data_IF_718266391663
#
_entry.id   IF_718266391663
#
_cell.length_a   1.000
_cell.length_b   1.000
_cell.length_c   1.000
_cell.angle_alpha   90.00
_cell.angle_beta   90.00
_cell.angle_gamma   90.00
#
_symmetry.space_group_name_H-M   'P 1'
#
loop_
_entity.id
_entity.type
_entity.pdbx_description
1 polymer ?
#
# COMPACT_ATOMS: atom_id res chain seq x y z
N UNK A 1 -25.25 -15.26 2.38
CA UNK A 1 -24.42 -14.81 3.10
C UNK A 1 -24.16 -13.35 2.71
N UNK A 2 -24.48 -11.56 3.75
CA UNK A 2 -23.96 -11.01 3.51
C UNK A 2 -23.45 -10.46 5.13
N UNK A 3 -22.50 -9.87 4.91
CA UNK A 3 -21.71 -8.90 5.89
C UNK A 3 -22.22 -7.77 6.31
N UNK A 4 -22.66 -7.51 7.42
CA UNK A 4 -23.78 -6.74 8.32
C UNK A 4 -22.41 -5.76 8.73
N UNK A 5 -20.77 -6.38 8.94
CA UNK A 5 -20.05 -5.65 9.69
C UNK A 5 -19.01 -6.11 8.71
N UNK A 6 -17.49 -5.13 9.49
CA UNK A 6 -16.54 -6.19 8.55
C UNK A 6 -16.14 -6.42 10.22
N UNK A 7 -14.51 -7.11 10.38
CA UNK A 7 -13.86 -7.58 11.22
C UNK A 7 -14.44 -8.44 12.24
N UNK A 8 -15.33 -9.24 11.66
CA UNK A 8 -16.19 -10.20 12.51
C UNK A 8 -15.98 -12.06 11.56
N UNK A 9 -16.48 -12.87 12.00
CA UNK A 9 -16.11 -14.04 11.94
C UNK A 9 -18.21 -13.81 11.50
N UNK A 10 -18.20 -14.43 10.54
CA UNK A 10 -19.65 -15.00 9.94
C UNK A 10 -19.71 -16.07 9.86
N UNK A 11 -20.41 -17.19 10.05
CA UNK A 11 -20.42 -18.51 9.45
C UNK A 11 -21.28 -19.06 8.73
N UNK A 12 -20.64 -19.64 7.44
CA UNK A 12 -21.38 -19.95 6.18
C UNK A 12 -21.79 -21.10 6.26
N UNK A 13 -22.78 -21.65 6.56
CA UNK A 13 -23.77 -23.03 6.88
C UNK A 13 -23.57 -23.64 5.46
N UNK A 14 -23.92 -23.33 4.24
CA UNK A 14 -23.59 -23.60 3.21
C UNK A 14 -22.21 -24.49 2.95
N UNK A 15 -21.51 -23.36 3.36
CA UNK A 15 -19.85 -24.10 3.15
C UNK A 15 -19.23 -25.04 4.27
N UNK A 16 -19.74 -24.79 5.45
CA UNK A 16 -19.25 -24.90 6.67
C UNK A 16 -17.91 -24.30 6.88
N UNK A 17 -17.89 -23.36 6.92
CA UNK A 17 -16.79 -22.32 7.06
C UNK A 17 -16.85 -20.73 7.16
N UNK A 18 -16.06 -20.72 8.54
CA UNK A 18 -16.03 -19.07 8.79
C UNK A 18 -15.54 -18.01 7.79
N UNK A 19 -16.22 -16.69 7.60
CA UNK A 19 -15.31 -15.68 6.53
C UNK A 19 -15.23 -14.37 7.68
N UNK A 20 -14.52 -13.98 7.59
CA UNK A 20 -14.25 -11.92 8.27
C UNK A 20 -13.73 -11.31 7.01
N UNK A 21 -14.41 -10.49 7.08
CA UNK A 21 -14.13 -9.23 6.06
C UNK A 21 -13.17 -8.00 6.50
N UNK A 22 -12.07 -7.60 6.06
CA UNK A 22 -11.45 -6.01 6.69
C UNK A 22 -11.35 -5.47 5.13
N UNK A 23 -11.71 -3.97 5.27
CA UNK A 23 -11.77 -3.23 4.35
C UNK A 23 -10.57 -2.61 5.09
N UNK A 24 -9.17 -2.29 3.91
CA UNK A 24 -8.43 -1.48 4.32
C UNK A 24 -8.39 -0.18 3.70
N UNK A 25 -7.99 0.63 4.45
CA UNK A 25 -8.53 2.66 4.15
C UNK A 25 -7.36 2.85 4.81
N UNK A 26 -6.84 4.20 4.29
CA UNK A 26 -6.55 6.00 5.33
C UNK A 26 -8.15 6.89 5.59
N UNK A 27 -8.32 6.46 6.53
CA UNK A 27 -9.35 7.66 7.08
C UNK A 27 -10.68 7.65 6.41
N UNK A 28 -11.42 6.75 5.71
CA UNK A 28 -12.22 6.45 4.91
C UNK A 28 -11.48 5.91 3.48
N UNK A 29 -10.78 6.60 3.11
CA UNK A 29 -10.42 6.50 1.70
C UNK A 29 -9.23 5.90 1.12
N UNK A 30 -9.14 5.97 -0.01
CA UNK A 30 -7.43 5.32 -0.69
C UNK A 30 -8.01 4.01 -0.73
N UNK A 31 -6.59 3.08 -0.92
CA UNK A 31 -6.33 1.66 -1.62
C UNK A 31 -4.92 1.19 -0.99
N UNK A 32 -4.25 0.30 -1.08
CA UNK A 32 -3.03 -0.24 -0.61
C UNK A 32 -2.06 0.88 -0.69
N UNK A 33 -1.68 1.19 -1.87
CA UNK A 33 -0.80 2.23 -2.06
C UNK A 33 -0.64 3.30 -1.54
N UNK A 34 -1.73 4.10 -0.79
CA UNK A 34 -2.08 4.96 0.03
C UNK A 34 -1.10 4.60 1.39
N UNK A 35 -1.54 3.39 1.92
CA UNK A 35 -1.41 2.60 3.18
C UNK A 35 -0.12 2.57 3.17
N UNK A 36 0.93 2.09 1.68
CA UNK A 36 2.21 2.02 1.90
C UNK A 36 2.60 3.10 1.41
N UNK A 37 2.41 4.33 1.28
CA UNK A 37 2.81 5.71 1.18
C UNK A 37 2.78 6.22 2.76
N UNK A 38 2.14 5.71 3.39
CA UNK A 38 1.90 5.76 4.52
C UNK A 38 2.39 5.46 5.60
N UNK A 39 3.19 3.81 5.32
CA UNK A 39 3.52 3.16 6.25
C UNK A 39 5.41 2.88 6.06
N UNK A 40 5.53 3.98 4.72
CA UNK A 40 7.07 4.21 4.29
C UNK A 40 8.14 3.97 5.84
N UNK A 41 9.10 2.98 5.48
CA UNK A 41 10.33 3.73 6.57
C UNK A 41 11.78 4.38 6.02
N UNK A 42 11.85 4.41 5.11
CA UNK A 42 12.77 5.05 4.86
C UNK A 42 12.29 6.22 3.70
N UNK A 43 13.87 7.66 4.04
CA UNK A 43 13.39 8.64 3.55
C UNK A 43 13.22 8.17 1.58
N UNK A 44 12.24 9.06 0.95
CA UNK A 44 11.40 8.88 -0.30
C UNK A 44 11.82 10.12 -1.74
N UNK A 45 12.78 10.93 -1.23
CA UNK A 45 13.20 12.14 -2.24
C UNK A 45 12.96 11.56 -3.63
N UNK A 46 13.03 10.65 -4.09
CA UNK A 46 13.00 10.62 -5.51
C UNK A 46 11.12 10.37 -5.64
N UNK A 47 10.28 9.77 -4.84
CA UNK A 47 9.29 9.48 -5.05
C UNK A 47 8.66 11.16 -4.17
N UNK A 48 9.02 11.89 -3.30
CA UNK A 48 8.47 13.17 -2.83
C UNK A 48 8.66 13.82 -4.18
N UNK A 49 9.83 14.37 -5.62
CA UNK A 49 9.95 14.39 -6.08
C UNK A 49 8.81 14.67 -7.33
N UNK A 50 8.10 13.65 -7.01
CA UNK A 50 7.04 12.85 -8.08
C UNK A 50 5.72 14.56 -7.64
N UNK A 51 5.89 15.08 -6.44
CA UNK A 51 4.77 16.45 -6.22
C UNK A 51 4.82 17.41 -7.40
N UNK A 52 6.14 17.58 -7.57
CA UNK A 52 6.38 18.97 -8.54
C UNK A 52 6.24 18.03 -9.86
N UNK A 53 6.34 17.20 -10.13
CA UNK A 53 6.20 16.58 -11.69
C UNK A 53 4.52 16.85 -11.76
N UNK A 54 3.64 16.33 -10.62
CA UNK A 54 1.82 16.81 -10.72
C UNK A 54 1.53 17.59 -10.65
N UNK A 55 2.44 18.84 -10.29
CA UNK A 55 1.46 20.20 -10.08
C UNK A 55 2.58 20.87 -11.17
N UNK A 56 3.70 20.27 -12.36
CA UNK A 56 3.85 20.69 -13.54
C UNK A 56 2.40 20.12 -14.57
N UNK A 57 1.73 18.94 -14.16
CA UNK A 57 0.77 18.30 -15.40
C UNK A 57 0.00 19.53 -15.02
N UNK A 58 -0.57 19.73 -13.97
CA UNK A 58 -1.74 20.91 -13.39
C UNK A 58 -1.60 22.25 -14.20
N UNK A 59 -0.73 22.63 -14.31
CA UNK A 59 -0.21 24.11 -14.90
C UNK A 59 -0.18 23.82 -16.58
N UNK A 60 -0.06 22.39 -17.12
CA UNK A 60 -0.39 22.01 -18.54
C UNK A 60 -1.66 21.70 -18.85
N UNK A 61 -2.17 21.82 -18.23
CA UNK A 61 -4.15 21.41 -18.18
C UNK A 61 -4.24 19.07 -17.69
N UNK A 62 -2.79 19.17 -17.78
CA UNK A 62 -3.11 17.23 -17.78
C UNK A 62 -3.20 17.38 -16.42
N UNK A 63 -4.01 16.56 -15.77
CA UNK A 63 -4.99 15.78 -14.53
C UNK A 63 -4.53 14.44 -14.32
N UNK A 64 -4.00 13.60 -13.17
CA UNK A 64 -3.35 12.26 -12.55
C UNK A 64 -4.31 12.28 -11.45
N UNK A 65 -4.82 11.11 -11.32
CA UNK A 65 -5.76 10.65 -10.01
C UNK A 65 -4.87 10.54 -8.75
N UNK A 66 -5.49 10.56 -8.10
CA UNK A 66 -4.47 10.18 -6.54
C UNK A 66 -4.21 8.75 -6.65
N UNK A 67 -5.13 8.14 -6.91
CA UNK A 67 -4.79 6.64 -7.21
C UNK A 67 -3.68 6.11 -8.09
N UNK A 68 -3.69 6.94 -9.54
CA UNK A 68 -2.40 6.76 -10.46
C UNK A 68 -1.16 7.48 -9.74
N UNK A 69 -1.27 8.21 -9.23
CA UNK A 69 -0.24 8.92 -8.53
C UNK A 69 0.38 8.09 -7.41
N UNK A 70 -0.77 7.73 -6.44
CA UNK A 70 0.02 7.00 -5.25
C UNK A 70 0.82 5.51 -6.07
N UNK A 71 0.26 5.13 -6.93
CA UNK A 71 1.07 3.77 -7.81
C UNK A 71 2.36 4.48 -8.34
N UNK A 72 2.16 5.68 -9.04
CA UNK A 72 4.00 5.83 -9.40
C UNK A 72 4.57 6.25 -8.25
N UNK A 73 4.45 7.07 -7.29
CA UNK A 73 5.32 7.27 -6.21
C UNK A 73 5.31 5.87 -5.63
N UNK A 74 4.38 4.95 -5.32
CA UNK A 74 5.15 3.63 -4.40
C UNK A 74 6.24 3.10 -5.73
N UNK A 75 6.33 3.02 -6.76
CA UNK A 75 7.16 2.53 -8.00
C UNK A 75 8.23 3.32 -7.58
N UNK A 76 8.52 4.84 -7.60
CA UNK A 76 10.01 5.45 -7.86
C UNK A 76 10.33 4.81 -6.15
N UNK A 77 9.61 5.14 -4.93
CA UNK A 77 10.18 4.46 -3.68
C UNK A 77 10.59 3.55 -3.46
N UNK A 78 9.60 2.36 -4.10
CA UNK A 78 10.50 0.95 -4.46
C UNK A 78 12.07 1.02 -5.18
N UNK A 79 11.84 1.51 -6.58
CA UNK A 79 12.81 1.40 -7.37
C UNK A 79 14.03 2.79 -6.79
N UNK A 80 13.81 3.69 -6.65
CA UNK A 80 14.68 4.47 -6.28
C UNK A 80 14.96 5.41 -5.41
N UNK A 81 14.41 5.15 -3.84
CA UNK A 81 14.87 5.40 -2.89
C UNK A 81 15.02 3.88 -2.11
N UNK A 82 14.57 2.87 -2.44
CA UNK A 82 15.09 1.99 -1.47
C UNK A 82 16.34 0.55 -2.00
N UNK A 83 16.07 0.49 -3.47
CA UNK A 83 16.67 -0.41 -4.15
C UNK A 83 18.13 0.56 -4.80
N UNK A 84 19.87 -0.45 -4.55
CA UNK A 84 20.60 0.11 -4.82
C UNK A 84 20.91 -0.11 -6.13
N UNK A 85 22.24 0.56 -7.17
CA UNK A 85 22.16 0.66 -8.12
C UNK A 85 22.40 -0.83 -8.79
N UNK A 86 23.06 -2.06 -8.34
CA UNK A 86 23.26 -3.28 -8.58
C UNK A 86 21.28 -3.57 -8.59
N UNK A 87 20.48 -3.66 -7.78
CA UNK A 87 19.09 -3.68 -7.63
C UNK A 87 18.42 -3.54 -8.83
N UNK A 88 18.64 -1.73 -9.13
CA UNK A 88 18.03 -1.11 -10.35
C UNK A 88 18.07 -1.78 -11.71
N UNK A 89 19.28 -2.20 -11.83
CA UNK A 89 19.93 -2.93 -13.15
C UNK A 89 18.61 -4.01 -13.27
N UNK A 90 18.69 -4.84 -12.04
CA UNK A 90 17.66 -5.90 -12.89
C UNK A 90 16.69 -5.95 -12.09
N UNK A 91 15.63 -4.48 -12.37
CA UNK A 91 14.51 -3.97 -11.40
C UNK A 91 13.69 -4.73 -11.34
N UNK A 92 13.36 -5.77 -12.53
CA UNK A 92 11.97 -6.73 -12.74
C UNK A 92 12.11 -7.68 -11.13
N UNK A 93 13.40 -8.09 -10.75
CA UNK A 93 13.39 -9.05 -10.00
C UNK A 93 13.53 -8.84 -8.70
N UNK A 94 14.60 -7.50 -8.31
CA UNK A 94 14.88 -7.16 -6.73
C UNK A 94 13.79 -5.47 -6.70
N UNK A 95 13.16 -4.85 -7.27
CA UNK A 95 12.44 -4.11 -7.59
C UNK A 95 10.59 -4.13 -7.82
N UNK A 96 10.90 -5.34 -7.81
CA UNK A 96 9.55 -5.73 -8.06
C UNK A 96 7.96 -5.33 -6.38
N UNK A 97 7.04 -5.44 -6.95
CA UNK A 97 5.86 -5.05 -5.37
C UNK A 97 6.65 -6.20 -4.60
N UNK A 98 6.02 -7.35 -5.38
CA UNK A 98 6.75 -8.78 -4.69
C UNK A 98 7.38 -8.91 -3.78
N UNK A 99 8.85 -7.93 -4.31
CA UNK A 99 10.09 -8.31 -4.22
C UNK A 99 9.97 -7.50 -3.05
N UNK A 100 9.35 -6.01 -2.75
CA UNK A 100 9.43 -4.99 -2.03
C UNK A 100 9.07 -5.28 -1.05
N UNK A 101 7.78 -6.41 -0.92
CA UNK A 101 7.11 -6.77 0.29
C UNK A 101 7.53 -7.55 1.38
N UNK A 102 8.76 -7.96 0.74
CA UNK A 102 9.81 -9.07 1.53
C UNK A 102 10.89 -8.21 2.28
N UNK A 103 10.74 -6.62 1.80
CA UNK A 103 12.36 -5.99 2.09
C UNK A 103 11.54 -5.25 3.32
N UNK A 104 12.49 -4.63 4.42
CA UNK A 104 12.17 -3.96 5.74
C UNK A 104 12.55 -2.33 5.69
N UNK A 105 11.75 -2.18 4.26
CA UNK A 105 11.10 -0.88 3.79
C UNK A 105 9.84 0.08 4.17
N UNK A 106 9.22 -1.00 4.85
CA UNK A 106 7.68 -0.68 5.63
C UNK A 106 7.99 -0.55 6.87
N UNK A 107 7.60 0.40 7.37
CA UNK A 107 7.20 0.82 8.88
C UNK A 107 5.96 -0.54 9.77
N UNK A 108 6.03 -2.19 9.71
CA UNK A 108 4.83 -2.56 10.05
C UNK A 108 4.48 -2.52 11.25
N UNK A 109 5.00 -1.43 12.51
CA UNK A 109 4.53 -0.89 13.66
C UNK A 109 3.62 0.54 13.44
N UNK A 110 3.52 0.94 12.13
CA UNK A 110 3.18 2.19 12.63
C UNK A 110 1.52 2.14 12.63
N UNK A 111 0.81 2.63 13.33
CA UNK A 111 -0.59 2.73 13.86
C UNK A 111 -1.45 2.34 12.80
N UNK A 112 -1.10 2.85 11.69
CA UNK A 112 -2.43 3.08 10.76
C UNK A 112 -2.65 1.39 10.23
N UNK A 113 -1.80 0.50 10.65
CA UNK A 113 -2.28 -0.69 11.08
C UNK A 113 -2.82 -1.95 11.75
N UNK A 114 -2.93 -0.49 13.25
CA UNK A 114 -3.74 -1.60 14.42
C UNK A 114 -4.97 -2.05 13.82
N UNK A 115 -5.85 -1.37 12.88
CA UNK A 115 -7.04 -2.41 13.15
C UNK A 115 -6.75 -3.69 12.46
N UNK A 116 -5.92 -3.54 11.12
CA UNK A 116 -5.82 -4.55 10.66
C UNK A 116 -4.96 -5.60 11.44
N UNK A 117 -4.06 -5.22 12.21
CA UNK A 117 -3.47 -6.22 13.23
C UNK A 117 -4.46 -7.07 14.23
N UNK A 118 -5.21 -6.01 14.82
CA UNK A 118 -6.80 -6.78 15.33
C UNK A 118 -7.34 -7.58 14.45
N UNK A 119 -7.69 -7.46 13.12
CA UNK A 119 -8.53 -7.97 12.53
C UNK A 119 -7.92 -9.22 12.47
N UNK A 120 -6.67 -9.51 12.41
CA UNK A 120 -5.84 -10.93 12.19
C UNK A 120 -5.72 -11.67 13.21
N UNK A 121 -5.97 -10.85 14.52
CA UNK A 121 -5.74 -11.62 16.06
C UNK A 121 -7.11 -12.43 15.80
N UNK A 122 -8.39 -12.40 14.92
CA UNK A 122 -9.32 -13.01 15.20
C UNK A 122 -9.00 -14.41 13.94
N UNK A 123 -8.15 -14.63 13.54
CA UNK A 123 -7.68 -15.90 12.57
C UNK A 123 -6.39 -16.17 13.07
N UNK A 124 -6.13 -15.88 14.63
CA UNK A 124 -4.92 -16.71 14.93
C UNK A 124 -5.22 -17.40 16.06
#
# INVERSE_FOLDING_TARGET
>A
MEFTSINKLEKSSKLDVDFACYIMNVNGYGELETVLKSIKKSDSVFADCLESWRECLKVHNKDISDKDFDKFYINNYIRFDTCNKYEQKQSSKYCSFESAMKKDIWDLDNNILNDLKEFLKLLM
#
